data_IF_778351645394
#
_entry.id   IF_778351645394
#
_cell.length_a   1.000
_cell.length_b   1.000
_cell.length_c   1.000
_cell.angle_alpha   90.00
_cell.angle_beta   90.00
_cell.angle_gamma   90.00
#
_symmetry.space_group_name_H-M   'P 1'
#
loop_
_entity.id
_entity.type
_entity.pdbx_description
1 polymer ?
#
# COMPACT_ATOMS: atom_id res chain seq x y z
N UNK A 1 -15.48 -0.79 14.01
CA UNK A 1 -15.39 -0.91 13.20
C UNK A 1 -14.93 -2.42 13.03
N UNK A 2 -13.74 -2.63 13.33
CA UNK A 2 -13.21 -3.82 12.59
C UNK A 2 -13.87 -5.06 12.97
N UNK A 3 -14.32 -5.29 14.20
CA UNK A 3 -15.28 -6.38 14.71
C UNK A 3 -16.80 -6.78 13.64
N UNK A 4 -17.01 -5.35 13.69
CA UNK A 4 -18.57 -5.18 12.58
C UNK A 4 -18.48 -6.17 11.19
N UNK A 5 -16.87 -5.55 10.69
CA UNK A 5 -16.48 -6.18 9.47
C UNK A 5 -15.85 -7.77 9.50
N UNK A 6 -15.58 -7.87 10.26
CA UNK A 6 -15.08 -9.36 10.98
C UNK A 6 -16.30 -10.07 10.99
N UNK A 7 -17.22 -9.54 11.42
CA UNK A 7 -18.59 -10.72 11.53
C UNK A 7 -19.47 -10.66 10.20
N UNK A 8 -19.48 -10.07 9.99
CA UNK A 8 -19.93 -9.86 8.18
C UNK A 8 -18.82 -11.19 7.13
N UNK A 9 -17.39 -11.08 8.01
CA UNK A 9 -16.60 -11.84 7.00
C UNK A 9 -17.00 -13.22 7.22
N UNK A 10 -17.08 -13.56 8.59
CA UNK A 10 -17.24 -14.72 9.15
C UNK A 10 -18.47 -15.78 8.38
N UNK A 11 -19.69 -15.23 7.98
CA UNK A 11 -20.27 -16.16 6.80
C UNK A 11 -19.72 -17.02 5.59
N UNK A 12 -18.34 -16.72 5.40
CA UNK A 12 -17.88 -17.17 4.31
C UNK A 12 -16.33 -17.91 4.58
N UNK A 13 -15.75 -18.15 5.90
CA UNK A 13 -14.56 -18.02 6.23
C UNK A 13 -14.24 -19.28 6.39
N UNK A 14 -13.18 -19.77 6.04
CA UNK A 14 -12.07 -21.10 6.31
C UNK A 14 -11.14 -20.75 7.59
N UNK A 15 -11.36 -21.44 8.59
CA UNK A 15 -10.18 -21.86 9.97
C UNK A 15 -9.32 -22.30 9.68
N UNK A 16 -8.39 -21.60 9.91
CA UNK A 16 -6.42 -21.64 9.89
C UNK A 16 -6.24 -22.59 10.87
N UNK A 17 -5.90 -23.93 11.07
CA UNK A 17 -5.31 -24.69 12.16
C UNK A 17 -3.99 -24.35 12.46
N UNK A 18 -4.06 -24.20 13.71
CA UNK A 18 -2.53 -24.06 14.56
C UNK A 18 -1.93 -25.09 14.22
N UNK A 19 -0.71 -25.12 13.76
CA UNK A 19 0.37 -26.20 13.59
C UNK A 19 2.04 -25.76 13.96
N UNK A 20 2.21 -25.87 14.91
CA UNK A 20 3.01 -25.72 16.12
C UNK A 20 5.02 -25.99 15.13
N UNK A 21 5.61 -25.11 15.31
CA UNK A 21 7.19 -25.85 14.56
C UNK A 21 8.02 -24.14 15.05
N UNK A 22 8.47 -24.05 16.08
CA UNK A 22 8.78 -23.08 16.79
C UNK A 22 9.75 -21.89 16.05
N UNK A 23 10.39 -22.28 14.82
CA UNK A 23 11.24 -21.75 13.70
C UNK A 23 10.02 -21.43 13.05
N UNK A 24 9.08 -21.91 12.04
CA UNK A 24 8.14 -21.86 11.14
C UNK A 24 7.25 -20.73 11.81
N UNK A 25 6.97 -20.65 13.53
CA UNK A 25 5.78 -19.21 13.59
C UNK A 25 7.08 -18.05 13.60
N UNK A 26 8.26 -17.92 14.24
CA UNK A 26 9.32 -17.00 13.73
C UNK A 26 9.28 -16.42 12.60
N UNK A 27 9.20 -17.57 11.50
CA UNK A 27 9.60 -16.85 10.31
C UNK A 27 8.51 -16.04 9.82
N UNK A 28 6.81 -17.11 10.24
CA UNK A 28 5.74 -16.35 9.61
C UNK A 28 5.32 -14.83 10.04
N UNK A 29 6.00 -14.53 12.08
CA UNK A 29 5.87 -13.49 12.79
C UNK A 29 6.70 -12.25 11.83
N UNK A 30 8.18 -12.93 11.19
CA UNK A 30 8.84 -11.94 10.48
C UNK A 30 8.44 -11.32 8.94
N UNK A 31 7.94 -12.34 8.36
CA UNK A 31 7.09 -12.35 6.93
C UNK A 31 6.06 -11.07 7.27
N UNK A 32 5.30 -11.52 8.69
CA UNK A 32 3.98 -10.99 8.77
C UNK A 32 4.32 -9.24 9.17
N UNK A 33 5.09 -8.89 9.84
CA UNK A 33 5.80 -8.12 10.49
C UNK A 33 6.31 -6.82 9.23
N UNK A 34 6.86 -7.76 8.16
CA UNK A 34 7.50 -6.85 6.90
C UNK A 34 5.87 -6.97 6.22
N UNK A 35 5.35 -7.46 6.02
CA UNK A 35 3.66 -7.48 5.29
C UNK A 35 3.18 -5.91 5.73
N UNK A 36 2.96 -6.38 7.40
CA UNK A 36 1.86 -4.93 8.03
C UNK A 36 3.03 -3.70 7.79
N UNK A 37 4.41 -3.65 7.69
CA UNK A 37 4.70 -2.41 7.71
C UNK A 37 4.38 -1.56 5.82
N UNK A 38 4.79 -2.84 5.21
CA UNK A 38 4.64 -2.68 3.45
C UNK A 38 3.16 -2.15 3.35
N UNK A 39 1.90 -2.53 4.06
CA UNK A 39 0.68 -2.16 3.84
C UNK A 39 0.67 -1.01 4.23
N UNK A 40 0.69 -0.49 5.92
CA UNK A 40 1.09 0.68 6.42
C UNK A 40 1.30 2.18 5.70
N UNK A 41 2.81 1.41 4.69
CA UNK A 41 3.50 2.64 3.65
C UNK A 41 2.64 2.62 2.52
N UNK A 42 2.29 1.91 2.12
CA UNK A 42 1.08 2.15 0.91
C UNK A 42 -0.10 2.73 1.63
N UNK A 43 -0.70 2.45 2.43
CA UNK A 43 -1.81 3.36 2.83
C UNK A 43 -1.41 4.72 3.13
N UNK A 44 -0.33 4.96 3.68
CA UNK A 44 -0.29 6.23 3.86
C UNK A 44 0.49 7.02 2.45
N UNK A 45 0.59 6.76 1.36
CA UNK A 45 0.86 6.98 0.02
C UNK A 45 -0.91 7.25 -0.67
N UNK A 46 -1.25 6.37 -0.53
CA UNK A 46 -2.75 6.37 -0.67
C UNK A 46 -3.62 7.06 -0.13
N UNK A 47 -3.29 7.55 1.31
CA UNK A 47 -4.10 8.48 1.92
C UNK A 47 -3.65 9.73 1.79
N UNK A 48 -2.04 9.87 1.26
CA UNK A 48 -1.96 11.29 1.02
C UNK A 48 -2.58 11.80 0.03
N UNK A 49 -2.39 10.88 -1.26
CA UNK A 49 -3.27 11.29 -2.51
C UNK A 49 -4.86 11.58 -2.44
N UNK A 50 -5.41 10.87 -1.86
CA UNK A 50 -6.83 11.55 -1.58
C UNK A 50 -6.92 12.37 -0.80
N UNK A 51 -6.05 12.77 -0.04
CA UNK A 51 -6.26 14.22 0.40
C UNK A 51 -6.24 15.75 -0.59
N UNK A 52 -6.00 15.55 -2.00
CA UNK A 52 -6.39 16.08 -2.92
C UNK A 52 -7.76 16.26 -2.92
N UNK A 53 -8.69 15.01 -2.65
CA UNK A 53 -10.04 15.25 -3.19
C UNK A 53 -11.23 15.22 -2.31
N UNK A 54 -10.82 15.23 -0.95
CA UNK A 54 -11.36 15.66 0.30
C UNK A 54 -10.43 15.59 1.38
N UNK A 55 -11.47 15.58 3.22
CA UNK A 55 -11.19 15.43 4.11
C UNK A 55 -10.48 13.91 4.39
N UNK A 56 -9.34 13.98 4.86
CA UNK A 56 -8.24 12.50 5.40
C UNK A 56 -8.59 12.37 6.53
N UNK A 57 -8.34 11.56 7.00
CA UNK A 57 -7.94 11.33 8.66
C UNK A 57 -7.14 10.80 8.54
N UNK A 58 -6.60 9.83 9.55
CA UNK A 58 -5.80 8.69 9.30
C UNK A 58 -5.42 7.61 8.86
N UNK A 59 -4.61 6.67 8.80
CA UNK A 59 -4.38 5.13 8.35
C UNK A 59 -4.37 5.02 10.16
N UNK A 60 -5.07 3.98 10.37
CA UNK A 60 -5.91 3.20 11.26
C UNK A 60 -4.92 1.81 11.38
N UNK A 61 -4.70 1.22 12.23
CA UNK A 61 -4.09 -0.53 12.46
C UNK A 61 -5.51 -0.88 12.99
N UNK A 62 -5.95 -1.86 12.97
CA UNK A 62 -7.04 -2.84 12.67
C UNK A 62 -7.30 -4.23 12.78
N UNK A 63 -7.11 -4.95 13.14
CA UNK A 63 -7.63 -6.55 13.43
C UNK A 63 -8.45 -6.67 12.17
N UNK A 64 -8.76 -6.61 11.25
CA UNK A 64 -9.59 -6.68 9.96
C UNK A 64 -9.26 -8.27 9.50
N UNK A 65 -10.20 -9.21 9.07
CA UNK A 65 -9.74 -10.38 9.11
C UNK A 65 -9.85 -10.70 7.29
N UNK A 66 -10.20 -9.97 6.98
CA UNK A 66 -9.91 -9.40 5.54
C UNK A 66 -8.32 -9.12 5.20
N UNK A 67 -8.36 -8.11 6.07
CA UNK A 67 -6.41 -8.03 6.14
C UNK A 67 -5.62 -8.70 6.40
N UNK A 68 -5.44 -10.40 6.78
CA UNK A 68 -4.71 -10.68 7.98
C UNK A 68 -4.25 -11.78 6.16
N UNK A 69 -3.56 -11.63 5.63
CA UNK A 69 -3.25 -12.30 4.29
C UNK A 69 -1.50 -12.35 5.04
N UNK A 70 -0.60 -13.26 5.12
CA UNK A 70 0.72 -13.43 5.12
C UNK A 70 1.51 -13.48 4.01
N UNK A 71 1.16 -13.14 2.71
CA UNK A 71 2.18 -12.83 1.27
C UNK A 71 2.10 -11.80 0.64
N UNK A 72 1.15 -11.26 0.86
CA UNK A 72 0.16 -10.18 0.50
C UNK A 72 -0.04 -8.69 1.37
N UNK A 73 0.95 -7.57 1.19
CA UNK A 73 0.15 -5.95 1.56
C UNK A 73 -1.15 -5.95 1.50
N UNK A 74 -1.89 -5.68 2.15
CA UNK A 74 -3.13 -5.30 2.18
C UNK A 74 -3.60 -4.39 3.09
N UNK A 75 -4.45 -3.05 2.60
CA UNK A 75 -5.10 -2.11 2.97
C UNK A 75 -6.69 -2.18 2.71
N UNK A 76 -7.27 -1.17 3.81
CA UNK A 76 -8.89 -1.14 3.53
C UNK A 76 -9.12 0.44 2.96
N UNK A 77 -10.06 0.89 2.23
CA UNK A 77 -9.54 2.29 1.87
C UNK A 77 -11.26 2.74 1.87
N UNK A 78 -11.58 3.75 3.23
CA UNK A 78 -13.15 3.99 3.31
C UNK A 78 -12.59 5.11 2.73
N UNK A 79 -13.49 5.20 1.41
CA UNK A 79 -14.23 6.49 0.60
C UNK A 79 -15.39 7.26 1.82
N UNK A 80 -15.95 6.86 2.49
CA UNK A 80 -16.79 8.18 3.34
C UNK A 80 -17.90 7.02 3.54
N UNK A 81 -18.72 7.68 4.28
CA UNK A 81 -19.67 7.32 4.99
C UNK A 81 -21.54 7.36 4.64
N UNK A 82 -22.22 6.60 4.27
CA UNK A 82 -23.25 6.42 3.23
C UNK A 82 -24.44 6.54 4.67
N UNK A 83 -24.27 6.94 5.94
CA UNK A 83 -24.90 7.46 6.50
C UNK A 83 -24.88 9.02 6.56
N UNK A 84 -24.04 9.60 6.53
CA UNK A 84 -23.51 11.09 6.41
C UNK A 84 -24.26 11.89 4.55
N UNK A 85 -25.74 11.72 4.93
CA UNK A 85 -26.16 12.53 3.38
C UNK A 85 -25.63 13.36 2.36
N UNK A 86 -24.32 13.94 2.88
CA UNK A 86 -23.26 14.91 2.30
C UNK A 86 -22.32 13.73 1.33
N UNK A 87 -21.74 12.90 2.43
CA UNK A 87 -20.93 12.03 1.41
C UNK A 87 -21.42 11.04 1.00
N UNK A 88 -22.87 10.48 1.06
CA UNK A 88 -23.44 9.29 0.13
C UNK A 88 -23.80 10.36 -0.85
N UNK A 89 -23.82 11.64 -1.16
CA UNK A 89 -24.45 11.98 -2.56
C UNK A 89 -23.41 12.50 -3.19
N UNK A 90 -21.73 12.66 -2.63
CA UNK A 90 -21.01 12.86 -3.46
C UNK A 90 -20.86 11.24 -3.60
N UNK A 91 -21.12 10.17 -3.27
CA UNK A 91 -20.40 9.04 -3.90
C UNK A 91 -21.46 8.21 -4.71
N UNK A 92 -22.68 8.97 -5.04
CA UNK A 92 -23.64 8.45 -6.11
C UNK A 92 -23.19 9.52 -6.65
N UNK A 93 -22.29 10.92 -7.07
CA UNK A 93 -21.87 11.15 -8.00
C UNK A 93 -20.58 10.54 -8.87
N UNK A 94 -20.59 10.09 -10.33
CA UNK A 94 -19.49 8.91 -11.50
C UNK A 94 -18.48 10.18 -11.54
N UNK A 95 -18.32 11.54 -10.83
CA UNK A 95 -16.89 12.22 -11.24
C UNK A 95 -16.12 12.27 -10.03
N UNK A 96 -17.07 12.26 -8.54
CA UNK A 96 -16.67 12.09 -8.09
C UNK A 96 -16.06 10.74 -7.20
N UNK A 97 -16.55 9.73 -7.90
CA UNK A 97 -16.05 8.21 -8.20
C UNK A 97 -14.67 7.76 -9.18
N UNK A 98 -14.65 9.04 -9.80
CA UNK A 98 -13.84 8.81 -11.06
C UNK A 98 -12.56 9.77 -9.98
N UNK A 99 -12.77 10.45 -9.32
CA UNK A 99 -11.34 11.42 -8.72
C UNK A 99 -10.90 10.33 -7.27
N UNK A 100 -11.99 9.81 -6.72
CA UNK A 100 -11.69 8.94 -5.48
C UNK A 100 -10.98 7.76 -6.46
N UNK A 101 -10.98 7.49 -7.46
CA UNK A 101 -10.21 5.70 -8.12
C UNK A 101 -9.19 6.55 -8.50
N UNK A 102 -8.90 7.60 -9.27
CA UNK A 102 -7.90 8.27 -9.55
C UNK A 102 -6.45 8.71 -8.51
N UNK A 103 -7.11 9.01 -7.54
CA UNK A 103 -6.63 9.36 -5.66
C UNK A 103 -6.02 7.97 -5.30
N UNK A 104 -6.92 7.07 -5.59
CA UNK A 104 -5.85 5.53 -4.91
C UNK A 104 -5.05 5.09 -5.96
N UNK A 105 -5.21 5.13 -7.23
CA UNK A 105 -4.09 5.05 -8.26
C UNK A 105 -3.09 5.68 -8.04
N UNK A 106 -2.82 6.99 -7.82
CA UNK A 106 -1.74 7.56 -7.73
C UNK A 106 -1.26 7.23 -6.26
N UNK A 107 -2.05 7.21 -5.27
CA UNK A 107 -1.21 6.53 -4.07
C UNK A 107 -0.33 5.63 -4.42
N UNK A 108 -0.62 4.63 -5.13
CA UNK A 108 -0.73 2.78 -4.78
C UNK A 108 0.69 3.32 -6.01
N UNK A 109 0.83 4.08 -7.47
CA UNK A 109 2.07 3.82 -8.18
C UNK A 109 3.30 4.99 -7.06
N UNK A 110 2.53 5.83 -6.76
CA UNK A 110 3.92 6.87 -5.42
C UNK A 110 4.58 6.25 -4.90
N UNK A 111 3.95 4.96 -4.18
CA UNK A 111 4.27 3.87 -3.38
C UNK A 111 5.36 3.07 -4.10
N UNK A 112 5.05 2.50 -5.06
CA UNK A 112 5.71 1.58 -5.78
C UNK A 112 6.85 2.10 -6.78
N UNK A 113 6.71 3.68 -7.24
CA UNK A 113 7.83 4.43 -7.51
C UNK A 113 9.01 4.46 -6.36
N UNK A 114 8.69 4.88 -5.37
CA UNK A 114 9.58 5.26 -3.89
C UNK A 114 9.78 4.13 -3.52
N UNK A 115 9.33 3.30 -2.89
CA UNK A 115 9.34 2.57 -2.17
C UNK A 115 9.22 1.06 -3.02
N UNK A 116 9.92 0.73 -3.51
CA UNK A 116 9.18 -0.47 -5.02
C UNK A 116 9.72 -1.53 -3.64
N UNK A 117 8.95 -2.60 -4.11
CA UNK A 117 9.10 -3.69 -3.31
C UNK A 117 9.89 -4.91 -3.50
N UNK A 118 11.07 -5.40 -3.31
CA UNK A 118 12.29 -6.33 -3.90
C UNK A 118 10.91 -7.77 -4.73
N UNK A 119 11.86 -7.66 -5.54
CA UNK A 119 11.39 -8.98 -7.28
C UNK A 119 10.29 -7.98 -7.99
N UNK A 120 9.87 -7.01 -7.68
CA UNK A 120 8.68 -6.31 -8.61
C UNK A 120 9.51 -5.64 -9.46
N UNK A 121 8.52 -5.18 -10.91
CA UNK A 121 9.15 -4.86 -12.49
C UNK A 121 9.60 -3.22 -11.62
N UNK A 122 8.80 -3.01 -10.90
CA UNK A 122 9.44 -1.45 -10.13
C UNK A 122 10.88 -1.31 -9.58
N UNK A 123 10.94 -2.06 -8.88
CA UNK A 123 12.37 -2.80 -8.10
C UNK A 123 13.36 -2.85 -9.41
N UNK A 124 13.38 -3.65 -10.34
CA UNK A 124 14.50 -3.55 -11.54
C UNK A 124 14.04 -2.36 -12.43
N UNK A 125 13.28 -1.95 -12.00
CA UNK A 125 13.49 0.07 -13.35
C UNK A 125 14.42 0.80 -12.31
N UNK A 126 14.07 0.83 -11.01
CA UNK A 126 14.51 1.52 -10.02
C UNK A 126 16.31 1.49 -10.53
N UNK A 127 16.54 0.16 -10.07
CA UNK A 127 17.93 -0.24 -10.40
C UNK A 127 18.75 0.03 -11.73
N UNK A 128 17.70 -0.20 -12.73
CA UNK A 128 18.44 0.05 -14.02
C UNK A 128 18.83 1.61 -14.24
N UNK A 129 17.75 2.50 -13.76
CA UNK A 129 17.64 3.81 -13.50
C UNK A 129 18.92 4.34 -12.82
N UNK A 130 19.47 3.88 -11.71
CA UNK A 130 20.23 3.97 -11.14
C UNK A 130 22.27 3.91 -11.19
N UNK A 131 22.04 1.98 -11.93
CA UNK A 131 22.89 2.09 -12.76
C UNK A 131 23.42 2.79 -13.82
N UNK A 132 22.41 3.69 -14.16
CA UNK A 132 22.51 4.59 -15.94
C UNK A 132 22.81 5.99 -15.45
N UNK A 133 22.56 6.08 -14.31
CA UNK A 133 22.99 7.72 -13.67
C UNK A 133 24.74 7.28 -13.17
N UNK A 134 25.21 6.50 -12.70
CA UNK A 134 26.00 5.81 -12.42
C UNK A 134 27.14 5.77 -13.26
N UNK A 135 27.01 5.48 -14.30
CA UNK A 135 27.77 5.16 -15.64
C UNK A 135 27.86 6.67 -15.84
N UNK A 136 26.76 7.59 -16.29
CA UNK A 136 27.11 8.75 -16.68
C UNK A 136 27.45 9.84 -15.87
N UNK A 137 27.63 9.75 -14.79
CA UNK A 137 28.32 10.29 -13.83
C UNK A 137 30.01 10.23 -14.14
N UNK A 138 30.15 8.89 -14.01
CA UNK A 138 31.79 8.38 -13.92
C UNK A 138 32.51 9.22 -15.74
N UNK A 139 31.36 8.21 -16.40
CA UNK A 139 31.61 9.28 -18.19
C UNK A 139 32.23 10.62 -17.92
N UNK A 140 31.54 12.10 -16.96
CA UNK A 140 31.51 13.30 -17.09
C UNK A 140 32.87 13.84 -16.64
N UNK A 141 33.34 12.86 -15.79
CA UNK A 141 34.35 13.35 -14.32
C UNK A 141 35.83 13.10 -15.19
N UNK A 142 35.75 12.22 -16.39
CA UNK A 142 36.88 11.70 -17.19
C UNK A 142 37.57 12.84 -18.06
N UNK A 143 36.71 13.97 -18.04
CA UNK A 143 36.80 15.14 -19.45
C UNK A 143 37.13 16.18 -19.08
N UNK A 144 37.99 16.41 -17.79
CA UNK A 144 38.41 17.56 -17.11
C UNK A 144 39.70 17.39 -16.49
N UNK A 145 40.44 16.63 -17.33
CA UNK A 145 42.14 17.34 -17.35
C UNK A 145 42.68 16.80 -18.70
N UNK A 146 43.14 18.23 -19.12
CA UNK A 146 44.22 18.60 -20.20
C UNK A 146 44.55 19.98 -19.37
N UNK A 147 46.30 20.28 -19.60
CA UNK A 147 47.02 21.49 -19.03
C UNK A 147 46.97 22.38 -19.98
#
# INVERSE_FOLDING_TARGET
LADKENAADLIGGVKLANTGDTLKSVLLDLTQSGQMKASSDAANHVLGSLGSVGKTRRVEHANFAVLRTSDVPAMLVETGFISNHGEEALLANPDHQRKLAAAVLDGINDYFVRQPPPGTLFAARAQATQVSQASASTAGAGAGGSP
#
